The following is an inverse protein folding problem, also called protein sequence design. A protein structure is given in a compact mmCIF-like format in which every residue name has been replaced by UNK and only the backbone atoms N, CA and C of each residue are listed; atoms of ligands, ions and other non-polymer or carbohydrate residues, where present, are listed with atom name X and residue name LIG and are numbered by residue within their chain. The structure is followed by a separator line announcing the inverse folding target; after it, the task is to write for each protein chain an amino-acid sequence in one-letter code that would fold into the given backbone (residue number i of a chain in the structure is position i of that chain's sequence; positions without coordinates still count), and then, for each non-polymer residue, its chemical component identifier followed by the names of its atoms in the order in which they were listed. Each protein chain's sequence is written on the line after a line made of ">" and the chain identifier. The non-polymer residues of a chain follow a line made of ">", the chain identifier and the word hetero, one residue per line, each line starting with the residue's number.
data_IF_961631673706
#
_entry.id   IF_961631673706
#
_cell.length_a   1.000
_cell.length_b   1.000
_cell.length_c   1.000
_cell.angle_alpha   90.00
_cell.angle_beta   90.00
_cell.angle_gamma   90.00
#
_symmetry.space_group_name_H-M   'P 1'
#
loop_
_entity.id
_entity.type
_entity.pdbx_description
1 polymer ?
#
# COMPACT_ATOMS: atom_id res chain seq x y z
N UNK A 1 -15.09 -13.25 12.29
CA UNK A 1 -15.72 -13.75 13.28
C UNK A 1 -17.15 -14.29 13.60
N UNK A 2 -17.80 -14.42 12.18
CA UNK A 2 -18.65 -15.41 11.95
C UNK A 2 -18.56 -17.13 12.67
N UNK A 3 -17.74 -17.57 12.37
CA UNK A 3 -17.27 -18.98 12.47
C UNK A 3 -16.70 -18.70 13.81
N UNK A 4 -15.85 -17.87 14.31
CA UNK A 4 -16.05 -17.79 15.69
C UNK A 4 -17.30 -17.54 16.59
N UNK A 5 -17.98 -16.79 16.30
CA UNK A 5 -19.06 -16.31 17.13
C UNK A 5 -20.32 -17.93 17.16
N UNK A 6 -20.21 -18.69 16.41
CA UNK A 6 -20.75 -20.01 15.97
C UNK A 6 -20.00 -21.20 16.86
N UNK A 7 -19.24 -20.56 17.61
CA UNK A 7 -18.63 -21.86 18.58
C UNK A 7 -17.31 -22.47 18.25
N UNK A 8 -17.11 -22.33 16.60
CA UNK A 8 -16.39 -23.67 15.24
C UNK A 8 -15.25 -23.47 15.77
N UNK A 9 -14.66 -22.19 16.21
CA UNK A 9 -13.01 -21.94 16.26
C UNK A 9 -12.92 -21.05 17.61
N UNK A 10 -11.83 -21.27 18.43
CA UNK A 10 -11.43 -20.72 19.33
C UNK A 10 -10.57 -19.02 19.19
N UNK A 11 -9.96 -18.97 18.07
CA UNK A 11 -9.20 -17.83 17.95
C UNK A 11 -9.98 -17.34 16.43
N UNK A 12 -10.03 -16.05 16.20
CA UNK A 12 -10.38 -15.55 15.12
C UNK A 12 -8.81 -14.14 15.20
N UNK A 13 -8.47 -14.19 14.34
CA UNK A 13 -7.89 -12.69 13.25
C UNK A 13 -8.19 -11.74 12.52
N UNK A 14 -8.41 -10.36 12.72
CA UNK A 14 -8.72 -9.43 11.79
C UNK A 14 -7.49 -8.23 11.79
N UNK A 15 -7.52 -8.08 10.58
CA UNK A 15 -6.00 -6.56 10.35
C UNK A 15 -7.20 -5.19 11.38
N UNK A 16 -8.04 -5.50 11.67
CA UNK A 16 -9.20 -4.93 13.03
C UNK A 16 -9.93 -4.69 14.25
N UNK A 17 -10.11 -4.03 15.06
CA UNK A 17 -10.80 -4.67 16.41
C UNK A 17 -12.08 -5.02 15.54
N UNK A 18 -12.65 -6.07 16.48
CA UNK A 18 -14.33 -6.90 16.47
C UNK A 18 -14.88 -5.31 16.75
N UNK A 19 -16.03 -5.17 15.75
CA UNK A 19 -17.13 -4.04 15.72
C UNK A 19 -17.90 -4.78 16.68
N UNK A 20 -18.76 -3.41 17.57
CA UNK A 20 -19.72 -4.06 18.42
C UNK A 20 -20.91 -4.92 17.99
N UNK A 21 -21.53 -4.65 17.00
CA UNK A 21 -22.31 -5.08 16.53
C UNK A 21 -21.84 -6.61 15.85
N UNK A 22 -20.78 -7.37 15.40
CA UNK A 22 -20.07 -8.52 15.57
C UNK A 22 -20.12 -8.95 17.02
N UNK A 23 -19.66 -8.35 18.24
CA UNK A 23 -19.87 -8.59 19.51
C UNK A 23 -20.64 -8.93 20.19
N UNK A 24 -21.67 -8.36 19.95
CA UNK A 24 -23.29 -8.65 20.33
C UNK A 24 -24.06 -9.74 19.72
N UNK A 25 -23.49 -10.12 18.04
CA UNK A 25 -23.67 -11.34 17.45
C UNK A 25 -22.99 -12.23 18.00
N UNK A 26 -21.69 -12.33 18.92
CA UNK A 26 -21.34 -13.41 19.41
C UNK A 26 -21.65 -13.59 20.86
N UNK A 27 -22.24 -12.79 21.53
CA UNK A 27 -22.44 -13.18 22.71
C UNK A 27 -23.84 -13.23 22.91
N UNK A 28 -24.67 -13.17 21.77
CA UNK A 28 -26.03 -13.88 21.24
C UNK A 28 -25.98 -15.44 21.30
N UNK A 29 -25.09 -15.58 20.63
CA UNK A 29 -24.52 -17.22 19.91
C UNK A 29 -23.68 -17.83 21.84
N UNK A 30 -23.85 -17.12 22.95
CA UNK A 30 -23.29 -17.83 24.33
C UNK A 30 -21.52 -17.63 24.10
N UNK A 31 -20.83 -17.06 23.03
CA UNK A 31 -19.83 -16.82 23.23
C UNK A 31 -19.41 -15.21 23.84
N UNK A 32 -19.15 -15.07 25.45
CA UNK A 32 -19.21 -14.07 25.90
C UNK A 32 -18.22 -13.12 26.53
N UNK A 33 -16.87 -14.52 26.80
CA UNK A 33 -15.88 -13.82 27.31
C UNK A 33 -15.08 -13.87 26.10
N UNK A 34 -15.05 -12.62 25.03
CA UNK A 34 -14.46 -12.40 24.12
C UNK A 34 -12.62 -11.10 24.92
N UNK A 35 -11.69 -11.77 24.56
CA UNK A 35 -10.31 -10.71 24.72
C UNK A 35 -9.71 -10.40 23.27
N UNK A 36 -9.89 -9.07 23.12
CA UNK A 36 -9.01 -8.47 22.35
C UNK A 36 -7.61 -8.60 22.68
N UNK A 37 -6.90 -9.16 21.85
CA UNK A 37 -5.09 -9.00 21.44
C UNK A 37 -4.56 -8.66 20.37
N UNK A 38 -3.54 -7.32 20.98
CA UNK A 38 -3.32 -6.71 19.39
C UNK A 38 -1.44 -7.45 19.75
N UNK A 39 -1.87 -7.88 18.32
CA UNK A 39 -0.59 -8.81 18.32
C UNK A 39 0.31 -8.24 17.36
N UNK A 40 0.08 -7.08 16.72
CA UNK A 40 1.56 -6.15 16.53
C UNK A 40 0.70 -5.25 15.02
N UNK A 41 2.10 -4.59 14.62
CA UNK A 41 1.85 -3.71 13.06
C UNK A 41 2.13 -4.29 11.77
N UNK A 42 1.12 -4.14 11.37
CA UNK A 42 1.69 -4.76 9.97
C UNK A 42 2.16 -3.27 9.42
N UNK A 43 3.20 -3.83 7.78
CA UNK A 43 3.38 -2.40 7.57
C UNK A 43 4.17 -2.80 6.02
N UNK A 44 3.65 -1.57 5.00
CA UNK A 44 3.85 -1.47 3.58
C UNK A 44 4.78 -0.65 3.81
N UNK A 45 6.07 -1.21 2.98
CA UNK A 45 7.33 0.10 2.83
C UNK A 45 7.52 0.21 1.08
N UNK A 46 7.74 1.30 0.95
CA UNK A 46 8.27 1.77 -0.32
C UNK A 46 9.98 1.60 0.25
N UNK A 47 10.54 0.70 -0.82
CA UNK A 47 12.27 0.30 -0.69
C UNK A 47 12.43 0.45 -2.05
N UNK A 48 14.24 0.79 -2.02
CA UNK A 48 14.69 0.88 -3.21
C UNK A 48 16.12 -0.01 -2.74
N UNK A 49 16.93 0.54 -4.26
CA UNK A 49 18.25 -0.55 -3.63
C UNK A 49 19.20 0.61 -2.56
N UNK A 50 19.77 -0.36 -2.14
CA UNK A 50 20.45 0.25 -0.82
C UNK A 50 21.56 1.10 -0.89
N UNK A 51 21.88 1.36 -2.50
CA UNK A 51 23.12 2.40 -3.10
C UNK A 51 22.38 3.03 -3.06
N UNK A 52 21.45 3.74 -3.19
CA UNK A 52 20.86 5.54 -3.14
C UNK A 52 20.56 5.92 -1.79
N UNK A 53 20.68 6.68 -2.13
CA UNK A 53 20.26 7.72 -0.27
C UNK A 53 18.70 7.78 -0.35
N UNK A 54 18.68 7.73 1.15
CA UNK A 54 17.46 7.59 1.68
C UNK A 54 16.35 8.61 0.85
N UNK A 55 15.15 7.99 0.94
CA UNK A 55 14.21 9.16 0.61
C UNK A 55 12.85 9.11 1.47
N UNK A 56 12.54 10.25 1.85
CA UNK A 56 11.55 10.46 2.50
C UNK A 56 10.44 11.07 1.38
N UNK A 57 9.10 10.17 1.19
CA UNK A 57 8.13 10.08 0.37
C UNK A 57 6.86 10.61 1.19
N UNK A 58 6.19 11.19 0.96
CA UNK A 58 4.72 11.67 1.59
C UNK A 58 3.90 10.84 1.12
N UNK A 59 2.99 10.36 1.06
CA UNK A 59 1.54 10.12 0.86
C UNK A 59 1.20 10.54 -0.67
N UNK A 60 1.48 11.77 -0.46
CA UNK A 60 0.75 12.93 -1.27
C UNK A 60 2.00 12.11 -2.88
N UNK A 61 2.94 12.63 -2.62
CA UNK A 61 3.98 12.42 -3.84
C UNK A 61 3.27 10.94 -4.18
N UNK A 62 3.76 9.73 -3.23
CA UNK A 62 3.23 8.41 -3.65
C UNK A 62 2.01 8.52 -4.99
N UNK A 63 1.00 9.22 -4.22
CA UNK A 63 -0.10 9.25 -4.90
C UNK A 63 -0.44 9.78 -6.19
N UNK A 64 0.49 11.36 -6.90
CA UNK A 64 0.76 11.58 -7.39
C UNK A 64 1.83 11.20 -8.73
N UNK A 65 3.09 9.81 -7.88
CA UNK A 65 3.74 9.34 -8.98
C UNK A 65 2.70 7.79 -9.44
N UNK A 66 1.80 7.57 -8.96
CA UNK A 66 1.24 6.09 -8.97
C UNK A 66 -0.37 6.62 -9.74
N UNK A 67 -0.92 7.35 -9.01
CA UNK A 67 -2.77 7.47 -10.08
C UNK A 67 -2.58 7.61 -11.69
N UNK A 68 -3.63 7.30 -12.20
CA UNK A 68 -3.56 7.16 -13.74
C UNK A 68 -3.89 8.73 -14.01
N UNK A 69 -4.86 9.42 -13.76
CA UNK A 69 -4.90 10.68 -13.66
C UNK A 69 -5.18 11.74 -12.53
N UNK A 70 -4.75 12.98 -12.61
CA UNK A 70 -3.99 13.95 -11.55
C UNK A 70 -4.99 15.40 -11.82
N UNK A 71 -5.75 15.96 -11.19
CA UNK A 71 -5.69 17.37 -11.62
C UNK A 71 -5.22 18.39 -11.70
N UNK A 72 -5.35 18.88 -12.65
CA UNK A 72 -4.74 19.86 -13.92
C UNK A 72 -5.86 21.02 -14.22
N UNK A 73 -5.46 22.02 -13.83
CA UNK A 73 -6.88 23.53 -14.19
C UNK A 73 -8.11 22.65 -13.71
N UNK A 74 -7.76 22.07 -12.48
CA UNK A 74 -9.58 21.86 -12.68
C UNK A 74 -9.96 20.23 -13.74
N UNK A 75 -9.09 20.23 -13.94
CA UNK A 75 -9.91 18.79 -14.83
C UNK A 75 -8.58 17.22 -14.30
N UNK A 76 -9.45 16.55 -13.88
CA UNK A 76 -8.10 15.24 -14.15
C UNK A 76 -7.85 14.89 -15.78
N UNK A 77 -6.73 14.70 -15.73
CA UNK A 77 -5.82 14.27 -16.83
C UNK A 77 -4.74 13.27 -16.88
N UNK A 78 -4.45 12.52 -18.05
CA UNK A 78 -3.41 11.86 -17.68
C UNK A 78 -2.56 12.17 -17.14
N UNK A 79 -1.45 11.01 -16.39
CA UNK A 79 -0.84 12.03 -14.55
C UNK A 79 0.77 11.85 -16.27
N UNK A 80 0.89 13.15 -15.97
CA UNK A 80 2.46 13.99 -16.80
C UNK A 80 3.46 13.28 -16.18
N UNK A 81 3.44 12.89 -14.81
CA UNK A 81 4.92 12.76 -14.17
C UNK A 81 5.50 11.41 -14.59
N UNK A 82 6.96 11.20 -15.07
CA UNK A 82 7.94 10.82 -15.43
C UNK A 82 8.77 10.79 -14.47
N UNK A 83 9.32 11.33 -13.87
CA UNK A 83 10.30 11.52 -12.59
C UNK A 83 9.72 11.90 -11.11
N UNK A 84 10.50 11.69 -10.29
CA UNK A 84 10.28 11.94 -9.16
C UNK A 84 10.31 13.35 -8.76
N UNK A 85 11.03 14.12 -9.44
CA UNK A 85 11.59 15.88 -9.01
C UNK A 85 10.78 16.34 -9.43
N UNK A 86 9.85 16.10 -10.82
CA UNK A 86 8.50 16.48 -11.16
C UNK A 86 7.50 16.78 -10.10
N UNK A 87 7.51 16.14 -9.08
CA UNK A 87 6.58 16.35 -8.55
C UNK A 87 7.20 17.07 -7.14
N UNK A 88 8.04 17.01 -6.37
CA UNK A 88 8.87 17.43 -5.67
C UNK A 88 10.38 17.61 -5.77
N UNK A 89 10.74 19.10 -6.38
CA UNK A 89 12.52 19.48 -6.78
C UNK A 89 12.95 18.68 -5.87
N UNK A 90 13.09 18.31 -4.45
CA UNK A 90 13.38 17.59 -3.59
C UNK A 90 14.00 15.93 -3.66
N UNK A 91 13.17 15.54 -4.33
CA UNK A 91 13.53 14.43 -5.20
C UNK A 91 14.12 13.93 -6.28
N UNK A 92 14.64 12.54 -5.96
CA UNK A 92 15.71 12.70 -7.00
C UNK A 92 15.70 12.53 -8.68
N UNK A 93 16.04 13.49 -9.56
CA UNK A 93 16.21 13.20 -11.24
C UNK A 93 16.11 11.90 -11.29
N UNK A 94 14.82 10.86 -11.05
CA UNK A 94 14.91 9.19 -11.36
C UNK A 94 13.60 9.28 -12.03
N UNK A 95 13.69 8.23 -13.29
CA UNK A 95 12.53 7.66 -13.78
C UNK A 95 11.13 7.06 -12.41
N UNK A 96 9.91 7.11 -12.61
CA UNK A 96 8.92 6.54 -11.97
C UNK A 96 8.83 5.32 -12.45
N UNK A 97 9.54 4.41 -11.53
CA UNK A 97 9.17 3.40 -12.06
C UNK A 97 9.16 2.45 -10.21
N UNK A 98 7.75 1.69 -10.37
CA UNK A 98 7.31 1.07 -9.16
C UNK A 98 6.91 -0.59 -9.47
N UNK A 99 7.72 -0.98 -8.72
CA UNK A 99 7.37 -2.85 -8.50
C UNK A 99 6.58 -2.87 -7.51
N UNK A 100 5.15 -3.65 -7.35
CA UNK A 100 3.94 -3.60 -6.93
C UNK A 100 3.35 -4.70 -6.82
N UNK A 101 2.67 -5.00 -6.04
CA UNK A 101 1.39 -6.44 -5.78
C UNK A 101 0.22 -6.20 -6.93
N UNK A 102 0.15 -7.50 -7.62
CA UNK A 102 -0.81 -7.40 -8.39
C UNK A 102 -1.92 -7.25 -7.84
N UNK A 103 -2.98 -6.89 -8.94
CA UNK A 103 -4.41 -6.66 -8.54
C UNK A 103 -5.32 -8.00 -7.47
N UNK A 104 -4.41 -9.15 -7.44
CA UNK A 104 -4.99 -9.90 -6.49
C UNK A 104 -4.56 -10.19 -5.34
N UNK A 105 -3.83 -9.07 -4.62
CA UNK A 105 -3.09 -9.14 -3.45
C UNK A 105 -3.39 -8.23 -2.53
N UNK A 106 -3.77 -8.52 -1.25
CA UNK A 106 -4.19 -7.93 -0.47
C UNK A 106 -3.26 -6.46 0.24
N UNK A 107 -1.43 -6.36 0.09
CA UNK A 107 -0.89 -5.42 -0.26
C UNK A 107 -1.62 -4.31 -1.26
N UNK A 108 -1.72 -4.66 -2.29
CA UNK A 108 -2.45 -4.14 -3.01
C UNK A 108 -3.54 -2.97 -2.48
N UNK A 109 -4.42 -3.84 -1.90
CA UNK A 109 -5.83 -3.39 -1.58
C UNK A 109 -5.47 -1.84 -0.32
N UNK A 110 -4.22 -2.42 0.22
CA UNK A 110 -4.06 -1.36 1.19
C UNK A 110 -3.48 -0.37 0.98
N UNK A 111 -2.53 -0.37 -0.60
CA UNK A 111 -2.12 0.63 -1.06
C UNK A 111 -3.43 1.67 -1.44
N UNK A 112 -4.41 1.00 -2.12
CA UNK A 112 -5.10 1.60 -2.76
C UNK A 112 -6.30 2.62 -1.65
N UNK A 113 -6.31 1.84 -0.49
CA UNK A 113 -7.09 2.21 0.69
C UNK A 113 -5.70 3.32 1.25
N UNK A 114 -5.03 2.87 1.52
CA UNK A 114 -4.18 4.25 2.69
C UNK A 114 -3.21 5.62 1.97
N UNK A 115 -3.23 5.16 0.97
CA UNK A 115 -2.49 6.15 -0.71
C UNK A 115 -3.69 6.82 -1.27
N UNK A 116 -4.31 5.72 -2.02
CA UNK A 116 -4.70 5.83 -2.73
C UNK A 116 -6.19 6.90 -2.68
N UNK A 117 -7.09 6.44 -2.02
CA UNK A 117 -8.11 6.90 -1.10
C UNK A 117 -8.23 7.62 -0.28
N UNK A 118 -7.46 7.86 0.36
CA UNK A 118 -6.81 9.00 2.29
C UNK A 118 -6.65 9.89 1.54
N UNK A 119 -5.46 9.99 -0.12
CA UNK A 119 -5.38 11.30 -0.76
C UNK A 119 -6.29 12.03 -1.29
N UNK A 120 -7.21 10.74 -2.13
CA UNK A 120 -8.20 11.88 -3.45
C UNK A 120 -8.90 12.00 -2.89
N UNK A 121 -9.37 11.67 -1.76
CA UNK A 121 -11.06 12.13 -0.72
C UNK A 121 -10.73 13.75 -0.66
N UNK A 122 -9.70 14.29 -0.43
CA UNK A 122 -8.97 15.71 -0.04
C UNK A 122 -8.74 16.43 -0.76
N UNK A 123 -8.92 15.71 -2.20
CA UNK A 123 -8.97 16.67 -3.31
C UNK A 123 -10.27 16.75 -4.17
N UNK A 124 -10.98 18.15 -4.41
CA UNK A 124 -12.06 18.23 -5.01
C UNK A 124 -12.34 17.62 -6.45
N UNK A 125 -11.54 17.38 -7.34
CA UNK A 125 -11.94 17.17 -8.81
C UNK A 125 -11.86 15.78 -8.72
N UNK A 126 -11.60 14.71 -7.98
CA UNK A 126 -11.76 13.16 -8.04
C UNK A 126 -13.42 12.93 -7.29
N UNK A 127 -13.87 14.07 -6.71
CA UNK A 127 -15.35 13.81 -6.24
C UNK A 127 -15.46 12.32 -5.20
N UNK A 128 -14.62 12.38 -4.45
CA UNK A 128 -14.34 11.02 -3.64
C UNK A 128 -12.92 10.21 -3.64
N UNK A 129 -13.73 8.87 -3.90
CA UNK A 129 -12.34 7.70 -4.05
C UNK A 129 -12.11 7.81 -5.11
N UNK A 130 -11.00 7.46 -5.11
CA UNK A 130 -10.31 7.64 -6.87
C UNK A 130 -8.92 6.24 -6.03
N UNK A 131 -9.04 5.54 -6.83
CA UNK A 131 -7.84 4.39 -6.65
C UNK A 131 -7.43 3.59 -8.28
N UNK A 132 -7.85 4.23 -9.08
CA UNK A 132 -7.20 3.94 -10.18
C UNK A 132 -5.64 4.19 -10.56
N UNK A 133 -4.39 2.83 -10.40
CA UNK A 133 -3.56 3.42 -10.68
C UNK A 133 -2.91 3.12 -11.84
N UNK A 134 -1.73 4.27 -12.63
CA UNK A 134 -1.62 4.15 -13.56
C UNK A 134 -1.56 2.41 -14.46
N UNK A 135 -0.90 2.75 -15.80
CA UNK A 135 -0.45 1.33 -16.34
C UNK A 135 0.24 1.42 -17.34
N UNK A 136 1.13 2.53 -17.57
CA UNK A 136 1.91 3.48 -19.39
C UNK A 136 3.27 2.83 -18.25
N UNK A 137 3.65 1.74 -17.33
CA UNK A 137 5.26 1.25 -17.24
C UNK A 137 5.50 2.02 -15.76
N UNK A 138 5.20 2.83 -14.90
CA UNK A 138 5.62 3.51 -13.80
C UNK A 138 5.35 2.77 -12.57
N UNK A 139 3.87 2.25 -12.63
CA UNK A 139 3.68 0.76 -11.58
C UNK A 139 3.56 -0.33 -12.69
N UNK A 140 4.44 -1.18 -12.02
CA UNK A 140 4.75 -2.74 -12.85
C UNK A 140 4.46 -3.86 -11.64
N UNK A 141 3.20 -4.34 -12.45
CA UNK A 141 2.88 -5.60 -11.12
C UNK A 141 3.47 -6.55 -11.17
N UNK A 142 3.94 -7.01 -9.85
CA UNK A 142 4.79 -7.83 -9.62
C UNK A 142 3.75 -9.18 -9.46
N UNK A 143 4.16 -10.41 -9.87
CA UNK A 143 3.72 -11.57 -9.36
C UNK A 143 3.21 -11.39 -7.91
N UNK A 144 2.57 -12.57 -6.78
CA UNK A 144 2.26 -12.82 -5.82
C UNK A 144 3.16 -12.89 -4.65
N UNK A 145 4.68 -12.72 -5.56
CA UNK A 145 6.05 -13.48 -4.49
C UNK A 145 6.83 -11.90 -4.05
N UNK A 146 6.79 -11.34 -3.06
CA UNK A 146 7.03 -10.52 -3.10
C UNK A 146 8.76 -10.57 -3.00
N UNK A 147 8.74 -11.61 -3.12
CA UNK A 147 10.73 -12.18 -3.09
C UNK A 147 11.37 -11.57 -4.37
N UNK A 148 10.69 -11.49 -5.45
CA UNK A 148 10.54 -10.90 -6.85
C UNK A 148 10.99 -9.68 -6.89
N UNK A 149 9.99 -8.75 -6.35
CA UNK A 149 10.73 -7.18 -5.92
C UNK A 149 11.76 -6.94 -5.41
N UNK A 150 12.05 -7.68 -4.36
CA UNK A 150 13.24 -7.41 -4.02
C UNK A 150 14.59 -7.65 -5.13
N UNK A 151 14.19 -9.07 -5.19
CA UNK A 151 15.26 -9.27 -6.59
C UNK A 151 15.55 -8.75 -7.44
N UNK A 152 14.40 -7.84 -8.23
CA UNK A 152 14.50 -6.70 -8.95
C UNK A 152 15.05 -5.55 -8.67
N UNK A 153 14.80 -4.91 -6.85
CA UNK A 153 15.41 -4.03 -6.40
C UNK A 153 17.01 -4.42 -6.36
N UNK A 154 17.39 -5.60 -6.57
CA UNK A 154 19.09 -5.25 -6.82
C UNK A 154 19.61 -5.19 -7.90
N UNK A 155 18.94 -5.13 -8.95
CA UNK A 155 19.66 -5.76 -9.97
C UNK A 155 18.84 -3.89 -10.75
N UNK A 156 17.80 -3.12 -10.75
CA UNK A 156 17.47 -2.45 -11.45
C UNK A 156 17.47 -0.86 -10.12
N UNK A 157 18.33 -0.46 -10.13
CA UNK A 157 19.09 0.12 -8.79
C UNK A 157 18.02 1.45 -8.98
N UNK A 158 17.46 2.13 -10.18
CA UNK A 158 16.80 3.03 -10.20
C UNK A 158 14.78 3.24 -9.46
N UNK A 159 14.72 1.35 -9.77
CA UNK A 159 13.23 1.65 -9.66
C UNK A 159 13.04 1.95 -7.97
N UNK A 160 11.87 1.53 -7.79
CA UNK A 160 11.41 1.09 -6.12
C UNK A 160 10.45 0.11 -5.75
N UNK A 161 10.31 -0.40 -5.15
CA UNK A 161 9.30 -1.66 -4.79
C UNK A 161 8.21 -1.23 -3.42
N UNK A 162 6.91 -2.02 -3.72
CA UNK A 162 6.30 -1.57 -2.25
C UNK A 162 5.58 -3.21 -2.27
N UNK A 163 5.94 -3.35 -1.05
CA UNK A 163 5.89 -4.90 -0.38
C UNK A 163 5.65 -4.81 1.96
N UNK A 164 5.18 -6.05 2.07
CA UNK A 164 5.71 -6.34 3.51
C UNK A 164 7.18 -5.62 3.83
N UNK A 165 6.65 -4.74 5.02
CA UNK A 165 8.38 -4.40 5.84
C UNK A 165 9.25 -5.55 6.45
N UNK A 166 8.20 -6.55 6.61
CA UNK A 166 9.18 -8.03 6.92
C UNK A 166 10.16 -8.27 5.93
N UNK A 167 9.93 -7.87 4.50
CA UNK A 167 10.95 -8.03 3.34
C UNK A 167 12.05 -7.43 3.36
N UNK A 168 11.67 -6.17 3.97
CA UNK A 168 12.64 -4.80 3.87
C UNK A 168 13.49 -5.72 5.16
N UNK A 169 13.02 -5.64 6.35
CA UNK A 169 13.97 -5.72 7.74
C UNK A 169 14.94 -7.34 6.98
N UNK A 170 14.45 -7.96 6.35
CA UNK A 170 15.29 -9.69 6.00
C UNK A 170 16.06 -8.98 5.15
N UNK A 171 16.17 -8.18 4.34
CA UNK A 171 16.88 -7.60 3.02
C UNK A 171 17.57 -6.26 3.43
N UNK A 172 17.21 -5.77 4.62
CA UNK A 172 18.08 -4.54 4.92
C UNK A 172 19.81 -4.56 4.21
N UNK A 173 20.36 -5.35 4.15
CA UNK A 173 21.85 -5.50 3.41
C UNK A 173 21.47 -5.18 1.94
N UNK A 174 20.52 -5.32 1.44
CA UNK A 174 20.53 -5.10 -0.37
C UNK A 174 19.79 -3.65 -0.11
N UNK A 175 18.50 -3.45 0.33
CA UNK A 175 17.66 -2.35 0.13
C UNK A 175 17.60 -1.63 1.11
N UNK A 176 17.07 -0.43 1.55
CA UNK A 176 16.57 0.62 1.98
C UNK A 176 15.41 1.10 1.68
#
# INVERSE_FOLDING_TARGET
>A
FKVFCEGTTDISNASRPMKLSEFETCKKAGVTDIVGIMIGYDGIVLAQNKTNAPLNITKKELFLALAKEIPQNGKLIPNPYTNWNQINKNLPNRKISVYGPPSSSGTRDTIEELVMSDVSKKIPEYKGEYKTLRQDGAYIPSGENDNLIVSKLTIDKDAFGIFGYSFLVSNSDKIN
#
